data_IF_638756698938
#
_entry.id   IF_638756698938
#
_cell.length_a   1.000
_cell.length_b   1.000
_cell.length_c   1.000
_cell.angle_alpha   90.00
_cell.angle_beta   90.00
_cell.angle_gamma   90.00
#
_symmetry.space_group_name_H-M   'P 1'
#
loop_
_entity.id
_entity.type
_entity.pdbx_description
1 polymer ?
#
# COMPACT_ATOMS: atom_id res chain seq x y z
N UNK A 1 -77.21 41.17 26.15
CA UNK A 1 -76.94 39.75 26.02
C UNK A 1 -75.24 39.57 25.88
N UNK A 2 -74.40 39.77 26.66
CA UNK A 2 -72.73 39.60 26.33
C UNK A 2 -72.67 38.26 27.10
N UNK A 3 -71.91 37.24 26.09
CA UNK A 3 -71.49 36.02 27.19
C UNK A 3 -70.39 36.38 27.30
N UNK A 4 -69.62 35.89 28.38
CA UNK A 4 -68.46 36.26 28.76
C UNK A 4 -67.38 34.84 28.85
N UNK A 5 -66.98 34.77 28.07
CA UNK A 5 -65.90 33.21 27.58
C UNK A 5 -65.01 33.33 28.88
N UNK A 6 -64.82 33.09 29.68
CA UNK A 6 -63.83 32.29 30.61
C UNK A 6 -62.61 31.54 29.93
N UNK A 7 -61.77 32.03 29.68
CA UNK A 7 -60.21 31.48 29.08
C UNK A 7 -59.64 30.90 30.20
N UNK A 8 -59.67 29.10 30.62
CA UNK A 8 -58.81 29.04 31.35
C UNK A 8 -57.19 29.05 30.17
N UNK A 9 -56.65 29.62 31.22
CA UNK A 9 -54.97 28.98 30.81
C UNK A 9 -54.76 27.78 31.49
N UNK A 10 -54.37 26.69 31.00
CA UNK A 10 -53.58 26.02 31.27
C UNK A 10 -52.14 25.95 31.49
N UNK A 11 -51.76 26.13 32.47
CA UNK A 11 -50.17 25.89 32.42
C UNK A 11 -49.64 24.69 32.49
N UNK A 12 -49.08 24.07 31.30
CA UNK A 12 -48.23 23.09 30.68
C UNK A 12 -46.83 23.66 31.16
N UNK A 13 -46.46 23.25 32.38
CA UNK A 13 -45.45 22.66 33.39
C UNK A 13 -44.55 21.42 32.40
N UNK A 14 -43.71 22.62 31.67
CA UNK A 14 -42.33 21.42 30.97
C UNK A 14 -41.67 21.04 32.18
N UNK A 15 -41.99 19.31 32.07
CA UNK A 15 -40.92 18.92 32.81
C UNK A 15 -39.36 18.85 32.01
N UNK A 16 -38.70 19.83 32.41
CA UNK A 16 -37.43 19.70 32.23
C UNK A 16 -36.66 18.77 32.53
N UNK A 17 -36.19 17.49 32.07
CA UNK A 17 -35.62 16.63 32.87
C UNK A 17 -34.18 17.23 33.33
N UNK A 18 -34.07 17.36 34.73
CA UNK A 18 -32.48 17.93 35.03
C UNK A 18 -32.15 16.14 34.51
N UNK A 19 -31.30 16.41 33.77
CA UNK A 19 -29.81 15.26 33.37
C UNK A 19 -29.46 15.40 34.76
N UNK A 20 -29.17 14.56 35.50
CA UNK A 20 -28.58 14.24 36.61
C UNK A 20 -27.08 14.94 36.39
N UNK A 21 -26.35 15.29 36.91
CA UNK A 21 -24.91 15.89 37.07
C UNK A 21 -24.24 14.06 37.21
N UNK A 22 -23.56 13.93 35.86
CA UNK A 22 -22.81 12.86 35.63
C UNK A 22 -21.59 13.43 36.64
N UNK A 23 -21.58 12.74 38.05
CA UNK A 23 -20.13 12.55 38.65
C UNK A 23 -19.06 12.52 37.85
N UNK A 24 -18.13 13.25 37.25
CA UNK A 24 -17.30 13.12 36.81
C UNK A 24 -15.66 12.84 37.57
N UNK A 25 -15.50 11.51 37.64
CA UNK A 25 -14.67 10.87 38.09
C UNK A 25 -13.25 11.12 37.34
N UNK A 26 -12.03 11.07 37.82
CA UNK A 26 -11.20 11.50 36.98
C UNK A 26 -10.80 10.14 35.75
N UNK A 27 -11.46 9.09 36.17
CA UNK A 27 -11.01 7.93 35.46
C UNK A 27 -11.95 7.82 33.92
N UNK A 28 -13.30 8.63 34.16
CA UNK A 28 -14.34 9.12 33.19
C UNK A 28 -13.58 10.19 32.53
N UNK A 29 -13.14 11.00 32.72
CA UNK A 29 -12.62 12.29 32.39
C UNK A 29 -11.23 11.76 31.10
N UNK A 30 -10.70 10.94 31.80
CA UNK A 30 -9.70 10.13 31.36
C UNK A 30 -10.03 9.60 30.04
N UNK A 31 -11.25 8.34 30.00
CA UNK A 31 -11.85 7.69 29.60
C UNK A 31 -12.41 8.50 27.77
N UNK A 32 -12.98 9.68 28.54
CA UNK A 32 -13.75 10.66 27.53
C UNK A 32 -12.29 11.25 26.47
N UNK A 33 -10.93 11.70 27.37
CA UNK A 33 -10.00 12.49 26.97
C UNK A 33 -9.34 11.12 25.82
N UNK A 34 -9.17 9.99 26.11
CA UNK A 34 -8.59 8.54 25.31
C UNK A 34 -9.74 9.28 23.83
N UNK A 35 -10.85 9.13 24.26
CA UNK A 35 -11.73 8.55 22.95
C UNK A 35 -12.01 10.28 21.90
N UNK A 36 -11.60 11.28 23.13
CA UNK A 36 -12.03 12.64 21.89
C UNK A 36 -10.76 13.37 21.86
N UNK A 37 -9.67 13.41 22.59
CA UNK A 37 -8.70 14.07 22.49
C UNK A 37 -8.20 13.96 21.17
N UNK A 38 -8.18 15.29 20.46
CA UNK A 38 -7.01 15.21 19.02
C UNK A 38 -5.82 14.96 19.60
N UNK A 39 -5.40 15.13 20.14
CA UNK A 39 -3.67 14.91 20.63
C UNK A 39 -3.35 13.30 20.73
N UNK A 40 -4.60 12.94 21.53
CA UNK A 40 -4.20 11.33 22.17
C UNK A 40 -4.49 10.73 20.79
N UNK A 41 -5.72 10.77 20.38
CA UNK A 41 -6.15 10.29 18.79
C UNK A 41 -5.11 10.32 17.54
N UNK A 42 -4.04 11.43 17.46
CA UNK A 42 -2.99 11.30 16.73
C UNK A 42 -1.81 10.87 16.64
N UNK A 43 -1.69 11.09 17.99
CA UNK A 43 -0.71 10.05 18.44
C UNK A 43 -0.61 8.65 18.58
N UNK A 44 -1.55 7.53 18.56
CA UNK A 44 -2.22 6.62 18.60
C UNK A 44 -2.32 6.37 16.83
N UNK A 45 -2.72 6.88 15.88
CA UNK A 45 -2.72 6.63 14.65
C UNK A 45 -1.27 6.63 13.98
N UNK A 46 -0.60 7.40 14.68
CA UNK A 46 0.86 7.65 14.26
C UNK A 46 1.37 6.07 14.69
N UNK A 47 1.04 5.90 15.82
CA UNK A 47 1.39 4.56 16.39
C UNK A 47 0.78 3.15 15.60
N UNK A 48 -0.50 3.19 15.08
CA UNK A 48 -0.80 2.38 14.29
C UNK A 48 -0.24 2.18 12.89
N UNK A 49 0.17 3.63 11.94
CA UNK A 49 1.15 3.67 10.93
C UNK A 49 2.50 3.12 10.93
N UNK A 50 3.56 3.66 12.01
CA UNK A 50 4.22 2.49 12.54
C UNK A 50 4.18 1.09 12.49
N UNK A 51 3.27 0.94 13.17
CA UNK A 51 3.17 -0.66 12.75
C UNK A 51 2.87 -1.45 11.85
N UNK A 52 1.68 -0.62 11.02
CA UNK A 52 1.86 -0.95 9.36
C UNK A 52 3.01 -1.34 9.15
N UNK A 53 3.86 -0.15 8.83
CA UNK A 53 5.13 -0.23 8.47
C UNK A 53 5.81 -0.96 8.42
N UNK A 54 6.42 -1.73 9.56
CA UNK A 54 6.71 -2.48 10.33
C UNK A 54 6.11 -3.69 9.69
N UNK A 55 5.03 -4.16 9.73
CA UNK A 55 4.14 -5.18 9.05
C UNK A 55 4.44 -5.07 7.01
N UNK A 56 4.51 -3.81 6.92
CA UNK A 56 4.78 -4.12 5.25
C UNK A 56 6.05 -4.22 4.95
N UNK A 57 7.08 -4.24 5.81
CA UNK A 57 8.57 -4.28 5.90
C UNK A 57 9.02 -5.99 5.61
N UNK A 58 8.35 -6.42 7.10
CA UNK A 58 8.69 -7.89 7.21
C UNK A 58 7.87 -8.62 6.09
N UNK A 59 6.54 -8.28 5.60
CA UNK A 59 6.19 -8.65 4.69
C UNK A 59 6.86 -8.79 3.19
N UNK A 60 7.54 -7.66 2.65
CA UNK A 60 8.33 -7.45 1.62
C UNK A 60 9.83 -8.28 1.72
N UNK A 61 10.27 -9.01 2.90
CA UNK A 61 10.63 -9.74 2.87
C UNK A 61 10.65 -11.51 2.66
N UNK A 62 9.61 -11.31 2.43
CA UNK A 62 8.78 -12.41 1.93
C UNK A 62 8.69 -12.74 0.38
N UNK A 63 8.78 -13.80 0.03
CA UNK A 63 8.47 -14.33 -1.80
C UNK A 63 7.80 -13.76 -2.10
N UNK A 64 8.14 -12.62 -3.24
CA UNK A 64 7.33 -12.16 -4.08
C UNK A 64 6.71 -12.51 -5.72
N UNK A 65 5.45 -13.09 -6.12
CA UNK A 65 5.16 -13.59 -7.13
C UNK A 65 4.69 -12.95 -7.75
N UNK A 66 5.38 -12.49 -9.72
CA UNK A 66 4.91 -11.33 -10.46
C UNK A 66 4.62 -12.12 -12.04
N UNK A 67 3.45 -11.79 -12.17
CA UNK A 67 2.89 -12.27 -13.68
C UNK A 67 2.91 -10.95 -14.33
N UNK A 68 3.84 -10.69 -15.75
CA UNK A 68 3.57 -9.56 -16.42
C UNK A 68 3.57 -10.63 -17.35
N UNK A 69 2.30 -9.90 -18.63
CA UNK A 69 1.39 -10.27 -19.87
C UNK A 69 1.51 -9.26 -20.97
N UNK A 70 2.16 -9.41 -21.83
CA UNK A 70 1.92 -8.55 -23.09
C UNK A 70 0.86 -9.04 -24.13
N UNK A 71 -0.12 -9.34 -24.24
CA UNK A 71 -1.10 -10.39 -24.69
C UNK A 71 -1.15 -9.76 -26.34
N UNK A 72 -0.79 -8.71 -26.64
CA UNK A 72 -0.69 -8.42 -28.20
C UNK A 72 0.45 -6.91 -28.15
N UNK A 73 1.37 -7.47 -29.09
CA UNK A 73 2.02 -6.17 -29.97
C UNK A 73 2.28 -6.70 -31.22
N UNK A 74 1.96 -5.70 -31.93
CA UNK A 74 1.81 -5.45 -33.28
C UNK A 74 2.67 -4.37 -33.70
N UNK A 75 3.55 -4.79 -34.59
CA UNK A 75 4.45 -3.72 -35.34
C UNK A 75 4.74 -3.96 -36.76
N UNK A 76 4.73 -3.26 -37.89
CA UNK A 76 4.72 -3.22 -39.22
C UNK A 76 5.78 -2.51 -39.76
N UNK A 77 6.78 -3.07 -40.45
CA UNK A 77 7.92 -1.66 -40.99
C UNK A 77 8.11 -1.94 -42.18
N UNK A 78 8.21 -1.21 -42.69
CA UNK A 78 8.81 -1.17 -44.43
C UNK A 78 10.18 -0.20 -44.95
N UNK A 79 10.67 -1.01 -44.89
CA UNK A 79 12.47 -0.60 -45.00
C UNK A 79 12.68 -1.07 -46.40
N UNK A 80 13.94 0.16 -46.85
CA UNK A 80 14.67 -0.05 -48.30
C UNK A 80 15.88 -0.46 -47.70
N UNK A 81 15.64 -1.91 -48.59
CA UNK A 81 17.30 -2.98 -48.70
C UNK A 81 18.59 -2.06 -49.71
N UNK A 82 19.54 -1.21 -49.28
CA UNK A 82 20.76 -0.63 -50.45
C UNK A 82 21.37 -1.47 -51.11
N UNK A 83 21.10 -2.33 -50.57
CA UNK A 83 22.19 -3.67 -51.46
C UNK A 83 21.59 -4.77 -52.31
N UNK A 84 19.76 -5.05 -51.86
CA UNK A 84 18.76 -5.80 -52.81
C UNK A 84 18.10 -4.41 -53.72
N UNK A 85 18.58 -3.24 -53.37
CA UNK A 85 17.70 -2.27 -54.09
C UNK A 85 16.38 -2.57 -54.12
N UNK A 86 15.70 -3.12 -53.32
CA UNK A 86 14.02 -3.87 -53.01
C UNK A 86 13.61 -2.99 -51.72
N UNK A 87 12.41 -2.99 -52.27
CA UNK A 87 11.82 -2.64 -50.59
C UNK A 87 11.25 -3.56 -49.71
N UNK A 88 11.12 -3.53 -48.72
CA UNK A 88 10.56 -5.32 -47.46
C UNK A 88 9.89 -4.75 -46.38
N UNK A 89 9.06 -5.14 -46.30
CA UNK A 89 7.79 -5.20 -45.10
C UNK A 89 7.88 -6.52 -44.25
N UNK A 90 8.02 -5.94 -42.96
CA UNK A 90 7.95 -6.58 -41.82
C UNK A 90 7.01 -6.23 -40.80
N UNK A 91 5.94 -7.62 -40.81
CA UNK A 91 5.11 -7.61 -40.13
C UNK A 91 4.86 -8.38 -38.80
N UNK A 92 5.49 -7.87 -37.39
CA UNK A 92 5.14 -8.65 -36.47
C UNK A 92 4.07 -8.70 -35.37
N UNK A 93 3.52 -9.75 -35.30
CA UNK A 93 2.68 -9.80 -34.14
C UNK A 93 2.88 -11.00 -33.25
N UNK A 94 3.31 -10.82 -31.85
CA UNK A 94 3.69 -11.08 -30.94
C UNK A 94 2.85 -11.18 -29.29
N UNK A 95 3.37 -12.36 -28.74
CA UNK A 95 2.67 -12.32 -27.26
C UNK A 95 3.84 -12.97 -26.44
N UNK A 96 3.70 -11.64 -25.29
CA UNK A 96 4.98 -12.46 -24.15
C UNK A 96 4.43 -12.33 -22.91
N UNK A 97 4.66 -13.44 -22.08
CA UNK A 97 4.50 -13.41 -20.37
C UNK A 97 5.61 -13.82 -19.81
N UNK A 98 5.93 -13.52 -18.38
CA UNK A 98 6.79 -13.36 -17.54
C UNK A 98 6.36 -13.51 -16.20
N UNK A 99 6.79 -15.00 -15.98
CA UNK A 99 6.26 -15.19 -14.32
C UNK A 99 7.77 -15.23 -13.73
N UNK A 100 7.83 -14.32 -12.23
CA UNK A 100 8.73 -14.03 -11.56
C UNK A 100 8.20 -14.73 -10.42
N UNK A 101 9.48 -15.12 -9.86
CA UNK A 101 9.09 -15.48 -7.85
C UNK A 101 10.73 -15.11 -7.58
N UNK A 102 10.06 -14.11 -6.29
CA UNK A 102 11.44 -13.21 -5.91
C UNK A 102 11.65 -13.79 -4.63
N UNK A 103 13.05 -14.30 -3.96
CA UNK A 103 12.74 -14.44 -2.54
C UNK A 103 13.90 -13.56 -2.07
N UNK A 104 14.13 -12.73 -1.49
CA UNK A 104 15.01 -12.03 -1.01
C UNK A 104 15.22 -12.44 0.23
N UNK A 105 16.70 -12.66 0.30
CA UNK A 105 17.51 -13.12 0.96
C UNK A 105 18.20 -11.79 2.28
N UNK A 106 17.76 -12.54 3.76
CA UNK A 106 17.78 -11.16 4.39
C UNK A 106 19.35 -11.25 4.97
N UNK A 107 20.41 -12.01 5.08
CA UNK A 107 21.98 -12.27 5.84
C UNK A 107 22.47 -11.82 4.49
N UNK A 108 22.27 -11.98 3.36
CA UNK A 108 22.95 -11.22 2.42
C UNK A 108 23.11 -10.16 1.69
N UNK A 109 21.68 -9.68 1.76
CA UNK A 109 20.96 -8.77 1.05
C UNK A 109 20.97 -8.77 -0.48
N UNK A 110 21.32 -10.57 -0.50
CA UNK A 110 20.71 -10.68 -1.84
C UNK A 110 18.88 -11.11 -2.36
N UNK A 111 19.01 -11.34 -3.60
CA UNK A 111 17.50 -11.55 -4.12
C UNK A 111 17.78 -12.86 -5.12
N UNK A 112 17.02 -14.43 -4.48
CA UNK A 112 17.37 -15.57 -6.04
C UNK A 112 15.96 -14.98 -6.67
N UNK A 113 16.00 -15.23 -7.31
CA UNK A 113 14.73 -15.11 -8.61
C UNK A 113 14.85 -15.91 -9.65
N UNK A 114 13.39 -17.09 -9.43
CA UNK A 114 13.10 -17.88 -10.26
C UNK A 114 12.30 -16.99 -11.67
N UNK A 115 12.66 -17.38 -12.65
CA UNK A 115 12.15 -16.56 -14.01
C UNK A 115 11.65 -17.67 -15.13
N UNK A 116 10.41 -17.75 -15.33
CA UNK A 116 10.19 -18.33 -16.17
C UNK A 116 9.05 -17.11 -17.62
N UNK A 117 9.82 -17.09 -18.71
CA UNK A 117 9.42 -16.08 -20.08
C UNK A 117 8.95 -17.08 -20.65
N UNK A 118 7.79 -17.04 -21.40
CA UNK A 118 7.16 -17.96 -22.38
C UNK A 118 6.66 -16.62 -23.92
N UNK A 119 7.00 -16.76 -24.99
CA UNK A 119 6.37 -15.87 -25.71
C UNK A 119 5.93 -16.72 -27.46
N UNK A 120 5.06 -16.27 -27.61
CA UNK A 120 4.74 -16.49 -29.05
C UNK A 120 4.83 -15.45 -30.10
N UNK A 121 5.73 -15.48 -31.21
CA UNK A 121 5.74 -14.67 -32.18
C UNK A 121 5.89 -15.47 -33.89
N UNK A 122 4.75 -14.41 -34.02
CA UNK A 122 4.44 -14.21 -35.97
C UNK A 122 4.83 -13.26 -36.71
N UNK A 123 5.56 -13.66 -37.38
CA UNK A 123 6.82 -12.43 -38.37
C UNK A 123 6.24 -13.28 -39.83
N UNK A 124 6.03 -12.27 -40.38
CA UNK A 124 5.70 -11.93 -42.12
C UNK A 124 6.37 -10.97 -42.29
N UNK A 125 7.20 -11.58 -43.02
CA UNK A 125 7.93 -10.67 -44.35
C UNK A 125 7.61 -10.60 -45.64
N UNK A 126 7.43 -9.81 -46.28
CA UNK A 126 7.20 -9.83 -47.65
C UNK A 126 8.68 -8.92 -48.34
N UNK A 127 8.99 -9.65 -49.44
CA UNK A 127 9.74 -9.29 -50.37
C UNK A 127 9.98 -9.37 -51.62
N UNK A 128 9.56 -8.44 -52.58
CA UNK A 128 9.27 -8.70 -53.77
C UNK A 128 8.26 -9.05 -54.10
N UNK A 129 6.76 -9.49 -53.03
CA UNK A 129 5.78 -9.92 -53.54
C UNK A 129 6.09 -11.25 -53.09
N UNK A 130 7.60 -12.18 -52.47
CA UNK A 130 7.37 -13.30 -51.61
C UNK A 130 7.30 -12.84 -50.64
N UNK A 131 6.18 -13.94 -49.92
CA UNK A 131 5.85 -14.17 -48.23
C UNK A 131 6.66 -14.58 -47.89
N UNK A 132 7.13 -14.91 -46.68
CA UNK A 132 7.73 -16.05 -45.53
C UNK A 132 6.97 -15.47 -44.31
N UNK A 133 6.35 -16.77 -43.99
CA UNK A 133 6.00 -16.46 -42.00
C UNK A 133 6.79 -17.50 -41.62
N UNK A 134 6.96 -16.62 -40.39
CA UNK A 134 7.80 -17.75 -39.25
C UNK A 134 7.05 -17.04 -38.10
N UNK A 135 6.54 -18.70 -37.53
CA UNK A 135 5.79 -18.70 -36.43
C UNK A 135 6.64 -19.67 -35.16
N UNK A 136 6.36 -18.51 -34.12
CA UNK A 136 7.89 -19.67 -32.86
C UNK A 136 7.09 -19.18 -31.96
N UNK A 137 7.34 -20.34 -30.82
CA UNK A 137 6.88 -20.41 -29.57
C UNK A 137 8.22 -20.65 -28.80
N UNK A 138 8.62 -19.72 -27.28
CA UNK A 138 10.04 -20.03 -26.54
C UNK A 138 9.49 -20.08 -25.17
N UNK A 139 9.98 -20.63 -24.66
CA UNK A 139 9.86 -20.85 -23.12
C UNK A 139 11.20 -20.94 -22.72
N UNK A 140 11.24 -19.88 -22.02
CA UNK A 140 12.81 -19.91 -20.85
C UNK A 140 12.55 -19.94 -19.59
N UNK A 141 13.16 -20.85 -18.76
CA UNK A 141 12.88 -21.00 -17.40
C UNK A 141 14.45 -20.95 -16.90
N UNK A 142 14.80 -20.05 -15.90
CA UNK A 142 15.99 -20.17 -15.23
C UNK A 142 15.96 -19.70 -13.84
N UNK A 143 17.13 -19.52 -12.66
CA UNK A 143 17.35 -19.49 -11.68
C UNK A 143 18.15 -18.04 -11.84
N UNK A 144 18.15 -16.92 -11.05
CA UNK A 144 19.09 -15.58 -11.09
C UNK A 144 19.48 -15.39 -9.71
N UNK A 145 21.06 -15.37 -9.32
CA UNK A 145 21.04 -14.94 -8.17
C UNK A 145 21.29 -13.99 -8.31
N UNK A 146 21.10 -12.78 -7.78
CA UNK A 146 21.51 -11.04 -7.38
C UNK A 146 22.17 -10.64 -5.45
N UNK A 147 23.40 -10.75 -5.76
CA UNK A 147 24.23 -10.62 -4.60
C UNK A 147 24.93 -9.43 -4.72
N UNK A 148 24.90 -8.55 -3.70
CA UNK A 148 25.92 -7.60 -3.47
C UNK A 148 26.94 -7.61 -2.57
N UNK A 149 28.13 -7.56 -3.34
CA UNK A 149 29.57 -8.13 -2.81
C UNK A 149 29.74 -6.04 -2.29
N UNK A 150 31.04 -7.10 -1.15
CA UNK A 150 31.63 -5.87 -0.18
C UNK A 150 30.39 -4.61 -0.21
N UNK A 151 29.82 -4.67 0.14
CA UNK A 151 28.09 -3.83 0.64
C UNK A 151 27.62 -4.51 2.27
N UNK A 152 27.40 -2.91 2.84
CA UNK A 152 26.77 -3.40 4.34
C UNK A 152 25.31 -3.91 3.77
N UNK A 153 24.73 -4.81 4.46
CA UNK A 153 23.73 -5.33 4.42
C UNK A 153 22.17 -4.27 4.68
N UNK A 154 21.71 -3.79 3.69
CA UNK A 154 20.83 -2.53 3.39
C UNK A 154 19.54 -2.98 4.27
N UNK A 155 18.87 -4.43 3.72
CA UNK A 155 17.72 -4.92 3.86
C UNK A 155 17.50 -4.97 5.54
N UNK A 156 18.73 -5.67 6.19
CA UNK A 156 18.57 -5.49 7.82
C UNK A 156 18.76 -4.28 8.40
N UNK A 157 19.58 -3.23 8.26
CA UNK A 157 19.63 -2.05 8.34
C UNK A 157 18.22 -1.31 8.63
N UNK A 158 17.31 -1.14 7.00
CA UNK A 158 16.12 -0.52 7.01
C UNK A 158 14.98 -1.67 7.98
N UNK A 159 15.17 -2.81 8.14
CA UNK A 159 14.08 -3.86 9.44
C UNK A 159 14.42 -3.35 10.63
N UNK A 160 16.02 -3.05 11.24
CA UNK A 160 16.65 -2.20 12.22
C UNK A 160 15.54 -0.84 12.45
N UNK A 161 15.60 -0.49 11.70
CA UNK A 161 15.38 1.20 11.42
C UNK A 161 13.77 1.63 11.87
N UNK A 162 13.07 0.33 10.88
CA UNK A 162 11.40 0.73 11.45
C UNK A 162 11.41 0.17 12.67
N UNK A 163 12.03 -0.96 13.23
CA UNK A 163 11.33 -1.73 14.17
C UNK A 163 11.94 -0.33 15.27
N UNK A 164 13.02 0.41 15.51
CA UNK A 164 13.53 1.90 16.28
C UNK A 164 11.90 2.49 15.91
N UNK A 165 11.63 3.20 14.89
CA UNK A 165 10.76 3.86 14.68
C UNK A 165 9.34 3.54 15.23
N UNK A 166 8.88 2.29 15.18
CA UNK A 166 8.04 1.80 15.99
C UNK A 166 7.69 1.77 17.27
N UNK A 167 9.11 1.21 17.86
CA UNK A 167 9.23 1.63 19.64
C UNK A 167 9.33 3.12 20.09
N UNK A 168 10.26 3.62 19.40
CA UNK A 168 9.70 4.83 18.93
C UNK A 168 8.52 5.74 19.45
N UNK A 169 7.81 5.52 18.28
CA UNK A 169 6.01 6.05 18.56
C UNK A 169 5.21 5.19 19.61
N UNK A 170 5.51 4.00 20.06
CA UNK A 170 5.20 3.29 21.26
C UNK A 170 4.95 4.44 22.61
N UNK A 171 6.54 4.83 22.95
CA UNK A 171 7.36 5.32 23.48
C UNK A 171 6.14 7.18 23.78
N UNK A 172 6.23 7.57 22.76
CA UNK A 172 5.81 8.68 22.58
C UNK A 172 4.13 8.64 22.87
N UNK A 173 3.77 7.75 22.30
CA UNK A 173 1.85 7.57 22.69
C UNK A 173 2.14 7.49 24.23
N UNK A 174 2.71 6.68 24.85
CA UNK A 174 3.05 6.29 26.24
C UNK A 174 2.93 7.91 26.95
N UNK A 175 3.94 8.44 26.48
CA UNK A 175 4.33 10.09 26.94
C UNK A 175 3.16 10.64 26.57
N UNK A 176 2.35 10.96 25.63
CA UNK A 176 1.45 11.58 25.58
C UNK A 176 0.69 11.29 26.12
N UNK A 177 0.03 10.01 26.26
CA UNK A 177 -0.84 9.42 27.28
C UNK A 177 -0.89 10.00 28.77
N UNK A 178 0.62 10.06 29.48
CA UNK A 178 1.08 10.15 30.77
C UNK A 178 0.68 12.02 30.56
N UNK A 179 1.13 12.67 29.92
CA UNK A 179 0.75 14.22 29.60
C UNK A 179 -0.46 14.86 29.55
N UNK A 180 -1.88 14.03 28.99
CA UNK A 180 -2.90 13.97 28.69
C UNK A 180 -3.55 13.52 30.43
N UNK A 181 -2.80 13.13 31.32
CA UNK A 181 -3.40 12.46 32.48
C UNK A 181 -2.95 13.24 33.31
N UNK A 182 -1.84 14.18 33.11
CA UNK A 182 -1.55 15.03 34.05
C UNK A 182 -1.69 16.44 34.07
N UNK A 183 -2.77 16.55 32.64
CA UNK A 183 -3.44 18.02 32.42
C UNK A 183 -4.74 17.89 32.73
N UNK A 184 -5.41 17.02 32.69
CA UNK A 184 -6.40 16.60 33.37
C UNK A 184 -6.24 16.37 34.68
N UNK A 185 -5.72 16.04 35.65
CA UNK A 185 -5.23 16.01 37.16
C UNK A 185 -5.27 17.40 37.46
N UNK A 186 -4.04 18.00 37.05
CA UNK A 186 -4.56 19.96 36.96
C UNK A 186 -5.81 20.84 37.02
N UNK A 187 -6.25 20.37 36.05
CA UNK A 187 -7.52 20.64 35.63
C UNK A 187 -8.82 20.17 37.00
N UNK A 188 -8.65 19.35 37.44
CA UNK A 188 -9.71 18.26 37.87
C UNK A 188 -8.98 19.47 39.54
N UNK A 189 -8.32 19.00 40.16
CA UNK A 189 -7.60 20.06 40.98
C UNK A 189 -7.85 21.53 41.33
#
# INVERSE_FOLDING_TARGET
MKKIILTAAVCLGGYVPLQGQVSLTIEKAMDIAEEHSPSLRRSHMNLERYQQNLVAQRASLKSKFSLNLNPVDYSKSRSFDNRLSQWYTNERFSATGTFQVDQPILWTDGVLSLINRFGWQDNNSNIDGTKTSNKAFSNDLYLQLSQPIFTYNKRKMELQQIEYDYENANISYALQRLSTEKDITQQFY
#
